data_IF_697808957307
#
_entry.id   IF_697808957307
#
_cell.length_a   1.000
_cell.length_b   1.000
_cell.length_c   1.000
_cell.angle_alpha   90.00
_cell.angle_beta   90.00
_cell.angle_gamma   90.00
#
_symmetry.space_group_name_H-M   'P 1'
#
loop_
_entity.id
_entity.type
_entity.pdbx_description
1 polymer ?
#
# COMPACT_ATOMS: atom_id res chain seq x y z
N UNK A 1 5.94 3.10 -12.35
CA UNK A 1 5.33 2.24 -13.00
C UNK A 1 4.68 1.51 -11.57
N UNK A 2 3.54 1.46 -11.51
CA UNK A 2 2.88 0.47 -10.40
C UNK A 2 2.97 -0.96 -10.32
N UNK A 3 3.14 -1.65 -9.05
CA UNK A 3 3.58 -2.76 -9.24
C UNK A 3 3.24 -3.05 -7.90
N UNK A 4 2.98 -4.75 -7.92
CA UNK A 4 1.89 -5.24 -6.72
C UNK A 4 2.98 -6.56 -6.50
N UNK A 5 3.56 -6.96 -5.59
CA UNK A 5 4.25 -8.07 -5.04
C UNK A 5 3.19 -8.99 -4.19
N UNK A 6 2.75 -10.03 -4.75
CA UNK A 6 2.12 -10.98 -3.46
C UNK A 6 3.00 -11.49 -2.46
N UNK A 7 2.55 -11.30 -1.59
CA UNK A 7 3.10 -12.35 0.34
C UNK A 7 2.25 -13.44 0.84
N UNK A 8 2.53 -14.57 1.09
CA UNK A 8 2.01 -15.88 1.31
C UNK A 8 1.28 -14.98 2.70
N UNK A 9 0.47 -14.82 3.50
CA UNK A 9 -0.31 -14.80 5.03
C UNK A 9 0.49 -15.36 5.84
N UNK A 10 0.84 -16.85 5.38
CA UNK A 10 1.38 -18.04 6.75
C UNK A 10 2.57 -17.62 6.65
N UNK A 11 3.54 -17.04 5.86
CA UNK A 11 4.75 -17.18 6.26
C UNK A 11 5.02 -15.87 7.23
N UNK A 12 5.36 -16.26 8.70
CA UNK A 12 6.27 -16.13 9.32
C UNK A 12 7.89 -16.59 8.86
N UNK A 13 7.72 -16.79 7.40
CA UNK A 13 9.29 -16.91 6.57
C UNK A 13 8.77 -16.12 5.49
N UNK A 14 8.20 -14.47 5.48
CA UNK A 14 8.03 -13.61 3.97
C UNK A 14 9.77 -13.87 3.75
N UNK A 15 10.67 -14.96 3.27
CA UNK A 15 11.77 -14.81 2.90
C UNK A 15 11.89 -14.02 1.33
N UNK A 16 10.68 -13.25 0.89
CA UNK A 16 11.13 -12.20 0.08
C UNK A 16 11.85 -11.08 1.12
N UNK A 17 13.04 -11.37 1.72
CA UNK A 17 13.87 -10.74 1.90
C UNK A 17 13.96 -9.33 1.21
N UNK A 18 12.75 -8.69 1.68
CA UNK A 18 13.24 -6.96 1.89
C UNK A 18 14.63 -6.97 2.53
N UNK A 19 15.36 -6.56 1.79
CA UNK A 19 16.97 -6.40 1.76
C UNK A 19 17.01 -5.20 1.98
N UNK A 20 16.40 -4.25 2.92
CA UNK A 20 16.37 -3.19 3.20
C UNK A 20 16.84 -3.23 5.18
N UNK A 21 18.77 -3.07 5.06
CA UNK A 21 18.94 -2.69 5.92
C UNK A 21 18.83 -1.60 6.32
N UNK A 22 18.10 -1.34 7.68
CA UNK A 22 17.57 0.24 8.45
C UNK A 22 16.01 0.49 7.65
N UNK A 23 15.33 -0.83 7.27
CA UNK A 23 13.87 -0.64 7.60
C UNK A 23 13.21 -0.91 8.83
N UNK A 24 12.10 -0.07 8.98
CA UNK A 24 11.06 -0.17 10.14
C UNK A 24 10.03 -0.55 9.60
N UNK A 25 8.53 -0.99 10.00
CA UNK A 25 7.24 -1.48 9.88
C UNK A 25 6.54 -0.16 11.39
N UNK A 26 5.86 0.95 10.50
CA UNK A 26 5.35 1.53 11.27
C UNK A 26 3.69 1.36 10.65
N UNK A 27 2.84 1.27 12.11
CA UNK A 27 1.60 1.23 11.88
C UNK A 27 0.81 2.26 10.66
N UNK A 28 0.03 2.05 9.85
CA UNK A 28 -1.13 2.51 8.82
C UNK A 28 -2.05 2.51 9.46
N UNK A 29 -3.30 2.97 8.66
CA UNK A 29 -4.79 3.03 9.17
C UNK A 29 -5.23 1.49 9.07
N UNK A 30 -6.12 0.98 9.91
CA UNK A 30 -6.73 -0.28 9.85
C UNK A 30 -8.24 -0.03 9.29
N UNK A 31 -8.26 0.94 9.30
CA UNK A 31 -10.11 1.13 8.29
C UNK A 31 -10.02 2.28 7.07
N UNK A 32 -10.87 2.29 6.42
CA UNK A 32 -11.09 2.95 5.31
C UNK A 32 -10.59 4.64 5.62
N UNK A 33 -10.31 4.91 4.63
CA UNK A 33 -9.56 6.22 4.35
C UNK A 33 -10.03 7.42 3.01
N UNK A 34 -11.40 7.75 3.50
CA UNK A 34 -11.83 8.55 2.02
C UNK A 34 -11.46 9.86 1.57
N UNK A 35 -10.12 10.17 2.49
CA UNK A 35 -9.32 11.30 1.81
C UNK A 35 -8.30 10.75 1.39
N UNK A 36 -7.44 11.55 0.41
CA UNK A 36 -6.11 11.55 0.04
C UNK A 36 -5.04 11.66 0.98
N UNK A 37 -4.68 10.56 1.09
CA UNK A 37 -3.47 10.18 2.26
C UNK A 37 -2.30 10.04 1.91
N UNK A 38 -0.90 10.44 2.17
CA UNK A 38 0.08 10.26 1.99
C UNK A 38 0.92 9.38 3.16
N UNK A 39 1.88 8.30 2.93
CA UNK A 39 2.44 7.45 4.03
C UNK A 39 3.55 8.16 4.48
N UNK A 40 3.78 8.48 5.99
CA UNK A 40 5.21 9.22 6.30
C UNK A 40 6.57 9.03 5.23
N UNK A 41 7.04 10.30 5.39
CA UNK A 41 8.22 10.47 5.28
C UNK A 41 9.19 8.97 4.93
N UNK A 42 9.97 8.98 3.93
CA UNK A 42 11.36 8.15 3.83
C UNK A 42 10.35 5.93 3.31
N UNK A 43 9.07 6.52 3.30
CA UNK A 43 8.83 5.24 2.86
C UNK A 43 8.64 4.73 1.75
N UNK A 44 9.10 3.22 1.70
CA UNK A 44 9.82 2.79 0.19
C UNK A 44 8.41 1.60 -0.24
N UNK A 45 7.94 1.39 0.49
CA UNK A 45 6.48 0.29 0.56
C UNK A 45 5.70 0.58 1.23
N UNK A 46 4.43 0.10 0.63
CA UNK A 46 3.01 -0.01 1.35
C UNK A 46 2.41 -1.62 1.19
N UNK A 47 2.07 -1.73 2.97
CA UNK A 47 1.88 -3.31 3.03
C UNK A 47 0.29 -2.88 3.20
N UNK A 48 -0.51 -3.73 2.57
CA UNK A 48 -2.00 -3.63 2.21
C UNK A 48 -2.62 -5.25 2.34
N UNK A 49 -3.49 -5.19 3.44
CA UNK A 49 -4.29 -6.54 3.70
C UNK A 49 -5.77 -6.51 3.77
N UNK A 50 -6.33 -6.91 2.59
CA UNK A 50 -7.89 -6.78 2.29
C UNK A 50 -8.67 -7.81 2.57
N UNK A 51 -8.12 -8.72 3.17
CA UNK A 51 -8.33 -10.52 3.74
C UNK A 51 -10.05 -10.23 4.33
N UNK A 52 -10.69 -8.73 4.58
CA UNK A 52 -11.68 -8.56 5.41
C UNK A 52 -12.26 -8.20 3.98
N UNK A 53 -13.75 -8.67 3.85
CA UNK A 53 -14.44 -8.65 2.80
C UNK A 53 -15.01 -7.21 2.37
N UNK A 54 -15.04 -7.03 0.88
CA UNK A 54 -15.07 -5.42 0.96
C UNK A 54 -13.94 -4.54 1.04
N UNK A 55 -12.77 -4.37 0.74
CA UNK A 55 -11.75 -3.91 0.85
C UNK A 55 -11.00 -3.65 -0.23
N UNK A 56 -10.66 -2.44 -0.13
CA UNK A 56 -10.12 -2.02 -1.90
C UNK A 56 -9.26 -0.62 -1.47
N UNK A 57 -8.20 -0.50 -2.31
CA UNK A 57 -7.00 0.47 -1.53
C UNK A 57 -6.98 1.37 -3.56
N UNK A 58 -7.09 2.66 -3.65
CA UNK A 58 -6.27 3.08 -4.72
C UNK A 58 -5.15 3.99 -4.73
N UNK A 59 -4.61 3.92 -5.71
CA UNK A 59 -3.29 4.87 -5.52
C UNK A 59 -3.23 5.70 -7.04
N UNK A 60 -3.30 7.28 -6.67
CA UNK A 60 -3.00 7.72 -7.23
C UNK A 60 -1.61 8.79 -7.33
N UNK A 61 -1.19 9.38 -8.29
CA UNK A 61 -0.25 10.15 -8.37
C UNK A 61 -0.67 11.84 -8.30
N UNK A 62 0.59 12.34 -7.73
CA UNK A 62 -0.10 13.69 -7.94
C UNK A 62 0.30 14.39 -9.16
N UNK A 63 -0.48 15.25 -9.61
CA UNK A 63 -0.40 15.11 -11.32
C UNK A 63 -0.93 16.52 -11.15
N UNK A 64 -0.25 17.81 -11.80
CA UNK A 64 0.18 19.49 -11.77
C UNK A 64 -1.66 19.85 -13.26
N UNK A 65 -1.66 18.82 -13.76
CA UNK A 65 -2.50 19.25 -14.51
C UNK A 65 -4.33 19.24 -14.26
N UNK A 66 -5.47 19.96 -15.27
CA UNK A 66 -6.69 20.37 -14.47
C UNK A 66 -7.63 19.03 -14.50
N UNK A 67 -6.99 17.78 -14.55
CA UNK A 67 -7.88 16.41 -14.24
C UNK A 67 -7.92 15.48 -12.95
N UNK A 68 -6.94 16.44 -12.32
CA UNK A 68 -7.26 16.21 -10.78
C UNK A 68 -6.81 14.49 -10.11
N UNK A 69 -6.69 13.44 -10.97
CA UNK A 69 -6.40 12.50 -10.61
C UNK A 69 -5.85 11.00 -11.65
N UNK A 70 -4.45 11.53 -11.53
CA UNK A 70 -3.73 9.94 -12.43
C UNK A 70 -4.18 8.98 -11.53
N UNK A 71 -4.88 7.82 -11.96
CA UNK A 71 -4.51 6.93 -10.95
C UNK A 71 -3.57 6.28 -11.34
N UNK A 72 -2.97 5.23 -10.57
CA UNK A 72 -1.73 4.76 -11.00
C UNK A 72 -2.06 3.09 -11.11
N UNK A 73 -2.97 2.44 -9.93
CA UNK A 73 -2.89 1.17 -9.58
C UNK A 73 -3.95 1.03 -8.85
N UNK A 74 -4.58 -0.12 -8.26
CA UNK A 74 -5.32 -0.56 -7.26
C UNK A 74 -4.82 -1.66 -6.29
N UNK A 75 -5.15 -1.99 -5.60
CA UNK A 75 -5.18 -3.21 -4.18
C UNK A 75 -6.82 -3.39 -3.92
N UNK A 76 -6.94 -4.37 -4.97
CA UNK A 76 -8.57 -4.69 -5.21
C UNK A 76 -8.79 -5.85 -4.45
N UNK A 77 -10.37 -6.82 -4.51
CA UNK A 77 -10.89 -8.24 -4.38
C UNK A 77 -10.07 -9.42 -5.19
N UNK A 78 -9.50 -8.93 -6.50
CA UNK A 78 -8.74 -9.70 -7.05
C UNK A 78 -7.30 -10.14 -6.02
N UNK A 79 -6.95 -9.53 -5.33
CA UNK A 79 -5.74 -9.60 -3.72
C UNK A 79 -5.99 -9.95 -2.99
N UNK A 80 -7.42 -10.78 -3.13
CA UNK A 80 -7.93 -10.71 -1.25
C UNK A 80 -7.38 -12.02 -0.55
N UNK A 81 -6.75 -13.13 -1.31
CA UNK A 81 -6.01 -14.25 -0.80
C UNK A 81 -4.35 -14.18 -0.69
N UNK A 82 -3.97 -12.76 -0.73
CA UNK A 82 -2.72 -12.36 -0.81
C UNK A 82 -2.41 -11.33 0.78
N UNK A 83 -1.66 -10.90 0.76
CA UNK A 83 -0.62 -9.59 1.36
C UNK A 83 0.24 -8.59 0.35
N UNK A 84 -0.58 -7.80 0.08
CA UNK A 84 0.23 -6.79 -1.02
C UNK A 84 0.87 -6.29 -0.61
N UNK A 85 2.17 -6.22 -0.99
CA UNK A 85 3.42 -4.95 -0.37
C UNK A 85 3.53 -4.16 -2.46
N UNK A 86 2.69 -3.12 -2.00
CA UNK A 86 3.15 -1.91 -3.29
C UNK A 86 4.51 -0.96 -2.99
N UNK A 87 5.41 -1.28 -3.46
CA UNK A 87 6.91 -0.34 -3.73
C UNK A 87 6.16 1.22 -3.88
N UNK A 88 6.38 2.15 -2.93
CA UNK A 88 6.18 3.62 -3.30
C UNK A 88 7.01 4.28 -3.45
N UNK A 89 6.06 5.31 -4.27
CA UNK A 89 6.67 6.43 -4.78
C UNK A 89 6.38 7.60 -4.34
N UNK A 90 7.13 8.93 -3.82
CA UNK A 90 6.90 9.56 -2.86
C UNK A 90 5.78 10.94 -3.63
N UNK A 91 5.49 11.08 -5.02
CA UNK A 91 4.82 11.23 -6.06
C UNK A 91 3.16 10.95 -5.36
N UNK A 92 3.16 9.79 -4.87
CA UNK A 92 1.76 8.83 -4.48
C UNK A 92 1.13 9.16 -3.25
N UNK A 93 -0.44 8.94 -3.72
CA UNK A 93 -1.11 9.14 -2.61
C UNK A 93 -2.35 8.02 -2.54
N UNK A 94 -2.29 7.73 -1.54
CA UNK A 94 -3.76 6.55 -1.87
C UNK A 94 -5.42 6.97 -1.08
N UNK A 95 -6.33 6.49 -1.21
CA UNK A 95 -7.49 6.22 -0.28
C UNK A 95 -8.07 4.59 -0.50
N UNK A 96 -8.43 4.48 0.55
CA UNK A 96 -9.26 2.75 0.91
C UNK A 96 -10.75 3.11 0.87
N UNK A 97 -10.96 1.90 0.47
CA UNK A 97 -12.72 1.64 0.76
C UNK A 97 -12.48 0.36 1.84
N UNK A 98 -13.88 0.36 2.29
CA UNK A 98 -14.12 -0.83 3.59
C UNK A 98 -12.92 -1.31 4.25
N UNK A 99 -12.88 -2.41 4.95
CA UNK A 99 -12.00 -2.89 5.49
C UNK A 99 -10.34 -3.34 5.14
N UNK A 100 -9.17 -2.42 5.43
CA UNK A 100 -8.16 -2.51 5.06
C UNK A 100 -7.10 -2.36 6.00
N UNK A 101 -6.13 -2.95 5.78
CA UNK A 101 -4.87 -3.04 7.01
C UNK A 101 -3.79 -2.75 6.55
N UNK A 102 -3.57 -0.94 6.98
CA UNK A 102 -2.21 -0.34 6.17
C UNK A 102 -0.89 -0.97 6.91
N UNK A 103 0.48 -1.47 6.21
CA UNK A 103 1.18 -0.90 7.17
C UNK A 103 2.46 -0.23 5.99
N UNK A 104 3.57 0.71 6.68
CA UNK A 104 4.54 0.85 5.99
C UNK A 104 5.94 0.54 6.19
N UNK A 105 6.65 0.66 5.19
CA UNK A 105 8.06 -0.20 5.07
C UNK A 105 8.73 1.81 5.26
N UNK A 106 9.63 1.69 6.11
CA UNK A 106 10.17 3.03 6.37
C UNK A 106 11.57 2.29 6.03
N UNK A 107 12.19 3.32 5.71
CA UNK A 107 14.11 3.30 5.98
C UNK A 107 14.37 4.23 6.72
N UNK A 108 15.06 4.57 7.65
CA UNK A 108 15.77 4.97 8.30
C UNK A 108 17.46 5.44 7.87
#
# INVERSE_FOLDING_TARGET
MFRKIEASRASTKASVQLHCIGCTLVPGPTTEVVYQTSPPPDTIAVIVDISASGGAMKVGEKSDNDLGVAAVGKVGTEDADALVIVPWNVDWWFYSIGTVGIQYVVRM
#
